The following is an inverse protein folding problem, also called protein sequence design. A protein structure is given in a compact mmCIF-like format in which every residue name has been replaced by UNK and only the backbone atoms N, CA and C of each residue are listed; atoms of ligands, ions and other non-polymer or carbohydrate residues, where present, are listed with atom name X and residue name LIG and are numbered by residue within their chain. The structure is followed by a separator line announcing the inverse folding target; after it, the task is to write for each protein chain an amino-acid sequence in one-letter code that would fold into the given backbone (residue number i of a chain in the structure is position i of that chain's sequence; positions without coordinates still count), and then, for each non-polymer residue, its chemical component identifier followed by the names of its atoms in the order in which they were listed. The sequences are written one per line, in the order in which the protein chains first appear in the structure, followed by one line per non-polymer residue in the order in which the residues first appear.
data_IF_948955163386
#
_entry.id   IF_948955163386
#
_cell.length_a   1.000
_cell.length_b   1.000
_cell.length_c   1.000
_cell.angle_alpha   90.00
_cell.angle_beta   90.00
_cell.angle_gamma   90.00
#
_symmetry.space_group_name_H-M   'P 1'
#
loop_
_entity.id
_entity.type
_entity.pdbx_description
1 polymer ?
#
# COMPACT_ATOMS: atom_id res chain seq x y z
N UNK A 1 35.78 -22.36 -9.42
CA UNK A 1 36.17 -22.10 -8.58
C UNK A 1 37.23 -21.05 -8.65
N UNK A 2 38.27 -20.82 -9.72
CA UNK A 2 38.82 -19.28 -9.93
C UNK A 2 37.71 -18.17 -10.40
N UNK A 3 36.91 -18.51 -11.08
CA UNK A 3 36.30 -17.39 -10.93
C UNK A 3 34.51 -17.39 -10.09
N UNK A 4 34.93 -18.37 -8.92
CA UNK A 4 33.97 -17.45 -7.95
C UNK A 4 34.95 -16.68 -7.34
N UNK A 5 35.98 -17.08 -6.96
CA UNK A 5 36.99 -16.16 -6.47
C UNK A 5 36.68 -14.76 -6.85
N UNK A 6 36.83 -14.38 -8.13
CA UNK A 6 36.90 -13.32 -9.24
C UNK A 6 35.57 -12.43 -8.73
N UNK A 7 34.36 -13.21 -8.76
CA UNK A 7 33.55 -12.90 -8.56
C UNK A 7 32.98 -11.84 -7.47
N UNK A 8 33.70 -12.57 -6.12
CA UNK A 8 33.25 -12.33 -4.44
C UNK A 8 34.44 -10.67 -4.51
N UNK A 9 35.57 -11.03 -5.17
CA UNK A 9 36.40 -10.06 -4.93
C UNK A 9 35.84 -8.45 -6.24
N UNK A 10 35.35 -8.81 -7.24
CA UNK A 10 34.11 -7.59 -7.99
C UNK A 10 33.43 -7.16 -6.69
N UNK A 11 32.27 -8.18 -5.80
CA UNK A 11 31.48 -7.53 -5.39
C UNK A 11 31.96 -7.11 -3.82
N UNK A 12 33.48 -6.57 -3.71
CA UNK A 12 33.61 -6.12 -2.44
C UNK A 12 34.58 -4.65 -3.42
N UNK A 13 34.72 -4.41 -4.38
CA UNK A 13 35.56 -3.61 -5.32
C UNK A 13 34.34 -2.52 -5.72
N UNK A 14 33.04 -3.05 -6.24
CA UNK A 14 31.81 -2.17 -6.51
C UNK A 14 31.30 -1.54 -5.37
N UNK A 15 31.69 -0.19 -5.59
CA UNK A 15 30.61 0.67 -4.00
C UNK A 15 29.25 -0.21 -4.32
N UNK A 16 28.80 -0.36 -3.37
CA UNK A 16 28.14 -1.27 -3.13
C UNK A 16 26.76 -0.21 -3.49
N UNK A 17 26.09 -0.95 -4.58
CA UNK A 17 24.57 0.68 -4.77
C UNK A 17 24.06 0.43 -3.76
N UNK A 18 23.94 1.97 -3.01
CA UNK A 18 23.25 2.21 -1.96
C UNK A 18 22.27 1.95 -1.70
N UNK A 19 21.97 1.04 -0.41
CA UNK A 19 20.73 0.08 -0.04
C UNK A 19 19.81 1.19 -0.85
N UNK A 20 19.69 2.08 -0.29
CA UNK A 20 18.37 3.24 -0.76
C UNK A 20 18.44 3.67 -2.02
N UNK A 21 18.92 3.64 -2.92
CA UNK A 21 19.36 3.72 -4.28
C UNK A 21 19.10 2.24 -4.96
N UNK A 22 19.17 1.22 -4.20
CA UNK A 22 17.98 -0.08 -4.82
C UNK A 22 16.90 -0.70 -4.53
N UNK A 23 16.42 0.42 -3.30
CA UNK A 23 14.86 0.41 -2.53
C UNK A 23 14.21 1.04 -3.74
N UNK A 24 14.69 2.19 -4.33
CA UNK A 24 13.82 3.56 -4.42
C UNK A 24 13.31 2.94 -6.43
N UNK A 25 14.48 1.85 -6.66
CA UNK A 25 14.18 1.76 -8.17
C UNK A 25 12.98 0.86 -8.27
N UNK A 26 12.18 1.77 -9.11
CA UNK A 26 11.01 1.19 -9.76
C UNK A 26 10.80 0.48 -10.99
N UNK A 27 9.68 -0.74 -10.22
CA UNK A 27 9.48 -1.83 -11.43
C UNK A 27 8.24 -2.30 -11.93
N UNK A 28 8.09 -2.69 -13.27
CA UNK A 28 6.52 -2.74 -13.85
C UNK A 28 5.62 -4.00 -12.78
N UNK A 29 6.20 -4.75 -12.26
CA UNK A 29 5.60 -5.43 -11.02
C UNK A 29 5.82 -5.05 -9.31
N UNK A 30 6.01 -3.94 -9.41
CA UNK A 30 5.99 -3.22 -7.86
C UNK A 30 4.63 -3.08 -7.45
N UNK A 31 4.01 -3.55 -6.38
CA UNK A 31 2.65 -3.64 -5.79
C UNK A 31 2.52 -2.17 -5.07
N UNK A 32 1.97 -1.37 -6.31
CA UNK A 32 1.40 0.43 -5.77
C UNK A 32 0.16 0.50 -5.13
N UNK A 33 0.55 1.53 -4.32
CA UNK A 33 -0.83 1.80 -3.42
C UNK A 33 -1.38 3.00 -4.34
N UNK A 34 -2.85 2.81 -5.08
CA UNK A 34 -3.26 4.21 -5.92
C UNK A 34 -3.78 4.99 -5.08
N UNK A 35 -4.26 4.94 -4.17
CA UNK A 35 -5.11 5.99 -3.62
C UNK A 35 -5.27 5.10 -1.55
N UNK A 36 -5.13 5.84 -1.02
CA UNK A 36 -5.42 5.93 0.66
C UNK A 36 -5.83 7.00 1.16
N UNK A 37 -7.22 6.54 2.13
CA UNK A 37 -8.24 7.47 2.13
C UNK A 37 -8.23 6.83 3.54
N UNK A 38 -9.26 7.63 4.30
CA UNK A 38 -9.72 7.45 5.82
C UNK A 38 -11.15 8.28 5.80
N UNK A 39 -11.77 7.53 7.06
CA UNK A 39 -12.87 8.26 7.47
C UNK A 39 -12.16 9.36 8.64
N UNK A 40 -12.99 10.55 9.40
CA UNK A 40 -12.90 11.27 10.12
C UNK A 40 -12.73 10.51 11.30
N UNK A 41 -11.93 10.45 12.15
CA UNK A 41 -12.08 9.80 13.53
C UNK A 41 -12.71 11.00 14.36
N UNK A 42 -13.98 10.16 15.15
CA UNK A 42 -14.92 10.60 16.06
C UNK A 42 -14.38 10.44 17.08
N UNK A 43 -14.40 10.87 18.08
CA UNK A 43 -15.07 10.28 19.94
C UNK A 43 -15.75 9.47 19.54
N UNK A 44 -15.47 7.87 20.54
CA UNK A 44 -16.26 7.02 20.94
C UNK A 44 -17.26 7.46 22.02
N UNK A 45 -18.73 6.76 21.24
CA UNK A 45 -19.85 7.11 22.25
C UNK A 45 -20.35 8.39 22.28
N UNK A 46 -19.78 9.99 22.05
CA UNK A 46 -19.87 11.22 21.56
C UNK A 46 -19.41 11.88 20.28
N UNK A 47 -18.92 11.10 19.59
CA UNK A 47 -18.46 12.19 18.69
C UNK A 47 -19.45 11.99 17.35
N UNK A 48 -19.13 12.44 16.26
CA UNK A 48 -20.49 12.85 15.52
C UNK A 48 -20.73 11.15 14.71
N UNK A 49 -19.99 10.15 14.62
CA UNK A 49 -20.10 8.86 13.93
C UNK A 49 -20.78 8.18 15.30
N UNK A 50 -20.70 8.09 16.17
CA UNK A 50 -21.47 7.94 18.15
C UNK A 50 -22.72 7.04 17.38
N UNK A 51 -23.57 7.42 16.48
CA UNK A 51 -24.77 6.68 16.58
C UNK A 51 -24.64 5.70 14.37
N UNK A 52 -23.24 5.66 14.35
CA UNK A 52 -23.63 5.33 12.95
C UNK A 52 -22.61 3.93 12.74
N UNK A 53 -23.75 2.85 12.84
CA UNK A 53 -23.11 1.43 12.61
C UNK A 53 -22.08 1.57 11.29
N UNK A 54 -21.25 0.24 11.56
CA UNK A 54 -20.31 0.30 11.10
C UNK A 54 -20.17 -0.02 9.32
N UNK A 55 -21.19 -1.08 9.44
CA UNK A 55 -21.63 -1.05 7.70
C UNK A 55 -22.43 0.02 7.23
N UNK A 56 -22.46 1.51 8.28
CA UNK A 56 -23.27 2.55 7.00
C UNK A 56 -22.17 3.47 7.09
N UNK A 57 -20.71 2.87 7.58
CA UNK A 57 -19.38 3.99 7.84
C UNK A 57 -19.02 3.09 6.42
N UNK A 58 -18.60 2.26 6.48
CA UNK A 58 -18.14 1.13 5.30
C UNK A 58 -18.52 1.44 3.83
N UNK A 59 -20.03 1.58 3.71
CA UNK A 59 -20.64 2.02 2.29
C UNK A 59 -20.06 3.47 1.92
N UNK A 60 -20.04 4.39 2.91
CA UNK A 60 -19.61 5.85 2.38
C UNK A 60 -18.38 5.97 2.42
N UNK A 61 -17.37 4.91 3.29
CA UNK A 61 -16.18 4.60 2.42
C UNK A 61 -15.88 4.21 1.09
N UNK A 62 -16.95 2.97 0.92
CA UNK A 62 -16.49 2.36 -0.18
C UNK A 62 -17.24 3.57 -1.72
N UNK A 63 -17.99 3.96 -1.71
CA UNK A 63 -18.86 4.72 -2.63
C UNK A 63 -17.52 6.05 -2.63
N UNK A 64 -16.89 6.97 -1.47
CA UNK A 64 -15.88 7.35 -1.61
C UNK A 64 -14.65 7.03 -2.71
N UNK A 65 -14.52 5.77 -1.97
CA UNK A 65 -13.38 4.83 -2.77
C UNK A 65 -13.26 4.74 -4.58
N UNK A 66 -14.75 4.60 -4.90
CA UNK A 66 -15.15 4.67 -6.10
C UNK A 66 -14.84 5.74 -7.33
N UNK A 67 -15.59 6.81 -6.23
CA UNK A 67 -14.95 8.18 -7.01
C UNK A 67 -13.82 8.92 -6.79
N UNK A 68 -13.20 8.85 -6.41
CA UNK A 68 -11.59 9.32 -6.08
C UNK A 68 -10.83 8.48 -6.44
N UNK A 69 -10.72 7.13 -6.60
CA UNK A 69 -9.71 5.89 -7.44
C UNK A 69 -9.87 6.10 -8.68
N UNK A 70 -10.71 6.87 -9.64
CA UNK A 70 -10.77 6.75 -10.73
C UNK A 70 -10.94 5.42 -11.69
N UNK A 71 -11.17 3.99 -10.65
CA UNK A 71 -10.87 2.52 -11.12
C UNK A 71 -12.04 2.10 -11.53
N UNK A 72 -12.30 1.46 -12.77
CA UNK A 72 -13.46 0.63 -12.79
C UNK A 72 -13.90 -0.19 -11.96
N UNK A 73 -15.25 -0.15 -10.51
CA UNK A 73 -15.05 -1.30 -9.84
C UNK A 73 -15.46 -2.87 -10.06
N UNK A 74 -14.98 -3.12 -11.52
CA UNK A 74 -15.46 -4.05 -12.01
C UNK A 74 -13.59 -4.95 -12.06
N UNK A 75 -12.75 -4.03 -11.91
CA UNK A 75 -11.39 -4.88 -11.78
C UNK A 75 -10.75 -5.03 -10.48
N UNK A 76 -11.37 -4.68 -9.13
CA UNK A 76 -11.33 -5.33 -7.97
C UNK A 76 -11.39 -6.61 -7.93
N UNK A 77 -10.49 -7.58 -7.58
CA UNK A 77 -10.51 -8.69 -7.65
C UNK A 77 -10.70 -9.36 -6.32
N UNK A 78 -10.14 -8.37 -5.30
CA UNK A 78 -10.77 -8.80 -3.99
C UNK A 78 -10.77 -7.53 -2.68
N UNK A 79 -11.42 -7.74 -2.08
CA UNK A 79 -11.59 -6.51 -0.38
C UNK A 79 -11.11 -7.53 0.69
N UNK A 80 -10.20 -7.24 1.18
CA UNK A 80 -9.70 -7.51 2.73
C UNK A 80 -10.19 -6.46 3.65
N UNK A 81 -11.14 -6.93 4.40
CA UNK A 81 -11.52 -5.90 5.97
C UNK A 81 -11.44 -6.26 7.01
N UNK A 82 -10.30 -5.38 7.98
CA UNK A 82 -10.14 -5.51 8.97
C UNK A 82 -10.92 -5.06 10.32
N UNK A 83 -11.53 -5.93 11.80
CA UNK A 83 -11.91 -5.49 12.17
C UNK A 83 -12.07 -6.00 13.49
N UNK A 84 -12.43 -5.66 14.74
CA UNK A 84 -12.50 -6.10 16.53
C UNK A 84 -13.95 -5.98 17.35
#
# INVERSE_FOLDING_TARGET
MATDRLKSIVSHITPSKGGLAQITQKHPDDVVITLAIRTPLCKGKKGGLKDTPLDGIMLKMLEQVIAKSNLDPALVEDICVGHV
#
